data_IF_663512119248
#
_entry.id   IF_663512119248
#
_cell.length_a   1.000
_cell.length_b   1.000
_cell.length_c   1.000
_cell.angle_alpha   90.00
_cell.angle_beta   90.00
_cell.angle_gamma   90.00
#
_symmetry.space_group_name_H-M   'P 1'
#
loop_
_entity.id
_entity.type
_entity.pdbx_description
1 polymer ?
#
# COMPACT_ATOMS: atom_id res chain seq x y z
N UNK A 1 15.70 3.13 -6.34
CA UNK A 1 17.58 4.49 -7.10
C UNK A 1 17.11 4.75 -8.31
N UNK A 2 16.05 5.46 -8.77
CA UNK A 2 15.61 6.06 -10.08
C UNK A 2 15.36 7.39 -9.66
N UNK A 3 15.15 8.20 -8.59
CA UNK A 3 15.12 9.07 -7.90
C UNK A 3 16.54 10.03 -7.93
N UNK A 4 17.48 9.67 -7.37
CA UNK A 4 18.93 10.12 -7.05
C UNK A 4 19.76 10.53 -8.89
N UNK A 5 18.87 9.85 -9.92
CA UNK A 5 19.76 10.24 -11.20
C UNK A 5 19.17 11.70 -11.60
N UNK A 6 17.61 12.09 -11.00
CA UNK A 6 17.53 13.53 -11.63
C UNK A 6 18.00 14.58 -10.71
N UNK A 7 19.17 14.46 -9.92
CA UNK A 7 19.96 15.60 -9.47
C UNK A 7 20.65 16.05 -10.03
N UNK A 8 21.53 14.63 -11.11
CA UNK A 8 22.76 14.79 -12.01
C UNK A 8 22.59 14.80 -13.15
N UNK A 9 21.10 15.58 -13.53
CA UNK A 9 20.67 15.88 -15.15
C UNK A 9 21.63 17.24 -15.28
N UNK A 10 22.95 17.95 -15.79
CA UNK A 10 23.39 18.87 -15.88
C UNK A 10 22.67 20.08 -17.08
N UNK A 11 21.71 19.06 -17.53
CA UNK A 11 20.79 20.20 -18.49
C UNK A 11 19.50 19.90 -18.79
N UNK A 12 18.49 21.00 -18.10
CA UNK A 12 17.49 21.42 -18.63
C UNK A 12 16.69 20.90 -19.77
N UNK A 13 17.45 20.89 -20.97
CA UNK A 13 17.30 20.41 -22.01
C UNK A 13 17.23 18.85 -22.16
N UNK A 14 17.79 18.46 -21.64
CA UNK A 14 17.85 16.85 -21.71
C UNK A 14 16.61 16.43 -21.61
N UNK A 15 16.16 16.62 -20.16
CA UNK A 15 14.63 16.29 -19.39
C UNK A 15 13.65 17.35 -20.68
N UNK A 16 13.73 18.16 -21.30
CA UNK A 16 13.04 18.65 -22.48
C UNK A 16 13.00 17.95 -24.04
N UNK A 17 14.19 17.36 -24.15
CA UNK A 17 14.27 16.28 -25.14
C UNK A 17 13.59 14.93 -25.13
N UNK A 18 14.02 14.23 -24.04
CA UNK A 18 13.23 13.15 -23.82
C UNK A 18 11.56 13.37 -23.30
N UNK A 19 10.91 14.71 -23.23
CA UNK A 19 9.68 14.75 -22.62
C UNK A 19 9.25 15.11 -24.34
N UNK A 20 10.07 15.42 -25.21
CA UNK A 20 9.57 15.33 -26.70
C UNK A 20 9.83 14.14 -27.45
N UNK A 21 10.35 13.15 -27.30
CA UNK A 21 10.27 12.29 -28.32
C UNK A 21 10.21 11.07 -27.66
N UNK A 22 9.45 10.82 -26.57
CA UNK A 22 8.31 10.07 -26.30
C UNK A 22 8.90 8.54 -26.33
N UNK A 23 10.60 8.64 -25.62
CA UNK A 23 11.37 6.88 -25.91
C UNK A 23 11.68 7.19 -24.77
N UNK A 24 11.42 5.77 -24.17
CA UNK A 24 11.82 4.56 -22.87
C UNK A 24 11.22 5.57 -21.70
N UNK A 25 12.48 6.18 -20.85
CA UNK A 25 11.60 6.73 -19.31
C UNK A 25 10.86 7.56 -19.50
N UNK A 26 10.03 8.09 -20.74
CA UNK A 26 8.90 9.29 -20.45
C UNK A 26 7.77 8.19 -20.75
N UNK A 27 7.50 6.99 -21.72
CA UNK A 27 6.50 6.00 -21.89
C UNK A 27 6.46 5.21 -20.44
N UNK A 28 7.47 4.95 -19.60
CA UNK A 28 6.83 4.05 -17.95
C UNK A 28 6.63 5.27 -17.59
N UNK A 29 7.07 6.47 -17.39
CA UNK A 29 6.24 7.33 -16.28
C UNK A 29 5.13 7.84 -16.74
N UNK A 30 4.59 8.02 -17.92
CA UNK A 30 3.23 8.24 -18.92
C UNK A 30 2.52 6.71 -17.97
N UNK A 31 2.98 5.51 -18.06
CA UNK A 31 2.06 4.54 -17.90
C UNK A 31 2.02 4.75 -16.30
N UNK A 32 2.98 4.96 -15.59
CA UNK A 32 3.26 4.76 -13.99
C UNK A 32 1.74 6.59 -13.47
N UNK A 33 1.71 7.43 -14.44
CA UNK A 33 0.89 8.25 -14.08
C UNK A 33 -0.51 8.01 -14.10
N UNK A 34 -0.76 7.04 -15.87
CA UNK A 34 -1.98 6.58 -15.56
C UNK A 34 -2.32 5.52 -14.80
N UNK A 35 -1.75 5.00 -14.14
CA UNK A 35 -1.96 3.84 -13.44
C UNK A 35 -2.04 4.68 -11.77
N UNK A 36 -1.37 5.43 -11.17
CA UNK A 36 -2.39 6.43 -10.17
C UNK A 36 -3.27 7.22 -10.47
N UNK A 37 -3.73 7.73 -11.44
CA UNK A 37 -4.58 8.32 -12.04
C UNK A 37 -6.04 7.09 -11.71
N UNK A 38 -6.25 6.38 -12.36
CA UNK A 38 -6.83 5.24 -12.38
C UNK A 38 -6.89 4.73 -11.06
N UNK A 39 -5.89 4.63 -10.19
CA UNK A 39 -6.32 3.90 -8.57
C UNK A 39 -6.69 4.74 -7.60
N UNK A 40 -6.67 6.12 -8.41
CA UNK A 40 -6.84 7.09 -7.60
C UNK A 40 -8.81 7.60 -7.99
N UNK A 41 -9.00 7.59 -9.22
CA UNK A 41 -10.21 7.30 -9.67
C UNK A 41 -10.50 6.20 -9.19
N UNK A 42 -10.64 4.76 -8.78
CA UNK A 42 -11.09 3.90 -8.75
C UNK A 42 -11.44 3.87 -6.63
N UNK A 43 -10.28 4.64 -5.96
CA UNK A 43 -10.83 5.22 -4.76
C UNK A 43 -12.33 5.99 -4.48
N UNK A 44 -12.04 7.07 -5.23
CA UNK A 44 -13.26 7.77 -5.50
C UNK A 44 -14.90 7.28 -6.00
N UNK A 45 -14.61 6.46 -6.47
CA UNK A 45 -15.70 5.64 -7.52
C UNK A 45 -16.24 4.78 -6.04
N UNK A 46 -15.35 3.62 -5.46
CA UNK A 46 -15.59 2.77 -4.65
C UNK A 46 -16.32 4.13 -2.97
N UNK A 47 -15.81 4.74 -3.26
CA UNK A 47 -16.03 6.04 -2.07
C UNK A 47 -17.82 6.28 -2.17
N UNK A 48 -17.73 6.89 -3.62
CA UNK A 48 -19.31 7.35 -3.46
C UNK A 48 -20.17 5.52 -3.58
N UNK A 49 -19.98 5.29 -4.26
CA UNK A 49 -20.85 4.00 -3.95
C UNK A 49 -21.08 3.42 -2.82
N UNK A 50 -20.43 3.56 -1.64
CA UNK A 50 -20.50 2.92 -0.11
C UNK A 50 -21.36 3.87 0.47
N UNK A 51 -21.18 5.18 -0.32
CA UNK A 51 -22.22 6.10 0.13
C UNK A 51 -21.31 6.91 1.55
N UNK A 52 -21.86 8.65 1.72
CA UNK A 52 -20.97 9.27 2.55
C UNK A 52 -21.47 9.47 4.27
N UNK A 53 -22.58 8.93 4.07
CA UNK A 53 -23.19 8.54 5.53
C UNK A 53 -22.97 7.98 6.96
N UNK A 54 -21.76 7.69 6.62
CA UNK A 54 -21.58 6.33 7.72
C UNK A 54 -20.38 6.84 8.22
N UNK A 55 -19.50 7.40 7.92
CA UNK A 55 -17.90 7.23 7.62
C UNK A 55 -17.45 9.04 7.63
N UNK A 56 -16.93 9.30 9.10
CA UNK A 56 -16.26 10.34 9.01
C UNK A 56 -14.80 10.30 8.83
N UNK A 57 -14.65 9.75 7.47
CA UNK A 57 -12.78 10.09 7.36
C UNK A 57 -13.18 11.31 6.37
N UNK A 58 -11.37 11.64 6.41
CA UNK A 58 -10.96 12.65 5.82
C UNK A 58 -11.53 13.15 4.12
N UNK A 59 -11.73 12.04 3.52
CA UNK A 59 -12.25 11.84 1.90
C UNK A 59 -13.61 12.17 1.90
N UNK A 60 -14.41 11.78 2.73
CA UNK A 60 -16.05 11.56 2.79
C UNK A 60 -16.14 13.25 2.84
N UNK A 61 -15.40 14.14 3.92
CA UNK A 61 -15.27 15.21 3.92
C UNK A 61 -14.89 16.25 2.41
N UNK A 62 -14.01 15.93 2.06
CA UNK A 62 -13.56 16.41 0.66
C UNK A 62 -14.40 16.06 -0.35
N UNK A 63 -15.11 14.82 -0.53
CA UNK A 63 -16.37 14.67 -1.29
C UNK A 63 -17.51 15.27 -1.20
N UNK A 64 -18.25 16.03 0.54
CA UNK A 64 -18.65 16.65 0.64
C UNK A 64 -18.78 17.69 0.04
N UNK A 65 -17.82 18.31 0.22
CA UNK A 65 -17.44 19.72 -0.32
C UNK A 65 -17.06 20.21 -1.39
N UNK A 66 -16.36 19.36 -2.53
CA UNK A 66 -15.65 19.13 -3.58
C UNK A 66 -16.59 18.22 -4.52
N UNK A 67 -17.15 19.38 -5.84
CA UNK A 67 -17.78 18.36 -6.84
C UNK A 67 -17.29 18.20 -7.83
N UNK A 68 -15.76 18.75 -7.62
CA UNK A 68 -14.90 18.49 -8.86
C UNK A 68 -13.43 17.41 -8.80
N UNK A 69 -14.20 16.33 -9.52
CA UNK A 69 -13.34 15.14 -9.33
C UNK A 69 -11.71 14.98 -9.48
N UNK A 70 -11.58 16.40 -10.78
CA UNK A 70 -10.37 16.45 -10.78
C UNK A 70 -9.51 16.77 -9.79
N UNK A 71 -9.87 17.80 -8.73
CA UNK A 71 -9.51 18.20 -7.64
C UNK A 71 -9.29 17.20 -6.61
N UNK A 72 -10.57 16.40 -6.73
CA UNK A 72 -10.65 15.30 -5.59
C UNK A 72 -9.56 13.99 -5.68
N UNK A 73 -9.15 14.34 -7.00
CA UNK A 73 -8.40 12.71 -7.41
C UNK A 73 -7.13 13.12 -7.19
N UNK A 74 -6.40 14.87 -7.23
CA UNK A 74 -5.16 15.33 -7.38
C UNK A 74 -5.02 15.37 -5.49
N UNK A 75 -6.11 15.13 -4.86
CA UNK A 75 -6.26 15.35 -3.39
C UNK A 75 -5.27 13.76 -2.49
N UNK A 76 -6.66 12.71 -3.53
CA UNK A 76 -6.45 11.47 -3.49
C UNK A 76 -4.81 10.93 -3.92
N UNK A 77 -4.37 11.51 -4.94
CA UNK A 77 -3.02 11.30 -5.20
C UNK A 77 -2.10 11.79 -3.91
N UNK A 78 -1.89 12.85 -4.02
CA UNK A 78 -1.56 13.58 -2.62
C UNK A 78 -1.18 12.88 -1.45
N UNK A 79 -2.22 12.40 -0.95
CA UNK A 79 -1.96 11.36 -0.22
C UNK A 79 -1.22 10.07 -0.18
N UNK A 80 -1.90 9.59 -1.36
CA UNK A 80 -0.98 8.09 -1.95
C UNK A 80 0.83 8.56 -1.99
N UNK A 81 1.22 9.61 -2.41
CA UNK A 81 2.45 10.07 -2.34
C UNK A 81 3.11 9.86 -1.25
N UNK A 82 2.44 11.14 -0.35
CA UNK A 82 2.92 11.35 1.15
C UNK A 82 3.05 9.82 2.00
N UNK A 83 1.96 8.91 1.76
CA UNK A 83 1.74 7.69 2.80
C UNK A 83 2.99 6.97 2.44
N UNK A 84 3.28 6.11 1.00
CA UNK A 84 3.67 5.04 0.96
C UNK A 84 4.73 5.31 0.90
N UNK A 85 5.75 5.92 0.91
CA UNK A 85 7.36 5.86 1.13
C UNK A 85 7.37 5.96 2.97
N UNK A 86 6.35 6.85 3.28
CA UNK A 86 6.97 7.20 5.06
C UNK A 86 6.12 5.58 5.99
N UNK A 87 5.45 5.32 5.25
CA UNK A 87 4.54 4.02 6.31
C UNK A 87 5.51 3.04 5.73
N UNK A 88 6.03 2.75 4.61
CA UNK A 88 6.93 1.65 4.34
C UNK A 88 7.88 1.72 5.51
N UNK A 89 8.39 2.75 5.25
CA UNK A 89 10.38 2.77 5.72
C UNK A 89 9.65 2.38 7.57
N UNK A 90 8.14 2.86 8.07
CA UNK A 90 7.73 3.07 9.37
C UNK A 90 7.31 1.41 9.69
N UNK A 91 6.60 0.94 8.61
CA UNK A 91 6.77 -0.80 9.02
C UNK A 91 7.84 -1.53 9.52
N UNK A 92 8.90 -1.27 7.98
CA UNK A 92 10.00 -1.68 8.04
C UNK A 92 10.74 -1.79 9.35
N UNK A 93 10.93 -0.31 9.89
CA UNK A 93 11.64 -0.53 11.09
C UNK A 93 10.67 -1.05 12.11
N UNK A 94 9.70 -0.89 12.09
CA UNK A 94 8.47 -1.32 13.31
C UNK A 94 9.12 -2.98 13.35
N UNK A 95 9.06 -3.43 12.04
CA UNK A 95 9.10 -5.53 11.85
C UNK A 95 10.69 -5.35 12.61
N UNK A 96 11.42 -4.49 11.99
CA UNK A 96 13.25 -4.96 12.35
C UNK A 96 12.75 -4.71 14.11
N UNK A 97 12.61 -3.90 14.61
CA UNK A 97 12.73 -3.54 15.65
C UNK A 97 11.75 -4.77 16.71
N UNK A 98 10.70 -5.15 16.40
CA UNK A 98 9.88 -6.69 16.90
C UNK A 98 10.81 -7.68 16.84
N UNK A 99 11.74 -7.65 15.70
CA UNK A 99 12.50 -9.09 15.16
C UNK A 99 13.64 -8.81 16.81
N UNK A 100 14.07 -7.81 17.00
CA UNK A 100 15.02 -7.24 18.38
C UNK A 100 14.54 -7.99 19.48
N UNK A 101 13.49 -7.43 19.43
CA UNK A 101 12.75 -7.23 20.89
C UNK A 101 11.67 -8.21 21.19
N UNK A 102 12.07 -9.30 21.56
CA UNK A 102 11.35 -10.65 21.66
C UNK A 102 9.96 -10.14 23.02
N UNK A 103 10.48 -9.82 23.63
CA UNK A 103 9.27 -9.22 25.38
C UNK A 103 8.67 -8.26 24.69
N UNK A 104 8.92 -7.48 23.93
CA UNK A 104 7.61 -6.33 23.11
C UNK A 104 6.94 -7.26 22.08
N UNK A 105 6.96 -8.12 22.17
CA UNK A 105 6.66 -9.05 20.93
C UNK A 105 5.43 -9.85 21.83
N UNK A 106 5.78 -10.20 23.07
CA UNK A 106 5.14 -11.28 23.88
C UNK A 106 4.20 -10.51 24.16
N UNK A 107 4.50 -8.52 24.35
CA UNK A 107 3.54 -7.95 25.16
C UNK A 107 2.11 -8.24 24.54
N UNK A 108 2.53 -7.48 23.25
CA UNK A 108 1.80 -6.88 22.37
C UNK A 108 0.90 -8.17 21.72
N UNK A 109 1.41 -9.35 21.61
CA UNK A 109 0.55 -10.72 21.72
C UNK A 109 -0.10 -11.06 22.83
N UNK A 110 -0.07 -10.73 24.18
CA UNK A 110 -0.89 -10.74 24.93
C UNK A 110 -2.16 -9.93 24.90
N UNK A 111 -1.23 -8.49 24.75
CA UNK A 111 -2.74 -7.07 24.17
C UNK A 111 -3.72 -7.85 23.07
N UNK A 112 -3.17 -8.66 22.15
CA UNK A 112 -4.31 -8.47 21.10
C UNK A 112 -5.10 -10.21 21.82
N UNK A 113 -4.78 -10.93 22.00
CA UNK A 113 -5.38 -11.93 23.08
C UNK A 113 -6.09 -11.41 23.67
N UNK A 114 -6.07 -10.68 24.16
CA UNK A 114 -6.94 -9.80 25.65
C UNK A 114 -7.96 -8.85 24.83
N UNK A 115 -7.89 -8.53 23.68
CA UNK A 115 -8.79 -7.60 22.51
C UNK A 115 -9.68 -8.97 21.92
N UNK A 116 -10.42 -9.33 22.96
CA UNK A 116 -11.56 -10.61 22.31
C UNK A 116 -11.77 -10.64 20.65
N UNK A 117 -12.40 -9.28 20.55
CA UNK A 117 -13.01 -9.07 19.05
C UNK A 117 -11.80 -8.95 18.12
N UNK A 118 -10.09 -8.99 18.12
CA UNK A 118 -9.52 -9.26 17.10
C UNK A 118 -9.06 -10.72 16.97
N UNK A 119 -9.03 -11.46 18.23
CA UNK A 119 -8.86 -13.06 18.24
C UNK A 119 -10.08 -13.35 17.60
N UNK A 120 -11.27 -13.14 17.60
CA UNK A 120 -12.33 -13.75 17.34
C UNK A 120 -12.62 -13.43 15.33
N UNK A 121 -12.23 -12.36 15.19
CA UNK A 121 -11.71 -12.25 13.68
C UNK A 121 -10.56 -13.13 12.77
N UNK A 122 -9.69 -12.86 13.80
CA UNK A 122 -8.60 -14.17 13.16
C UNK A 122 -8.95 -15.41 13.50
N UNK A 123 -9.50 -16.12 14.13
CA UNK A 123 -10.23 -17.10 14.59
C UNK A 123 -11.11 -17.73 13.32
N UNK A 124 -11.84 -17.18 12.78
CA UNK A 124 -12.63 -17.32 11.77
C UNK A 124 -12.47 -17.38 10.21
N UNK A 125 -10.84 -16.69 10.34
CA UNK A 125 -9.67 -17.04 8.86
C UNK A 125 -9.19 -18.59 9.28
N UNK A 126 -9.16 -19.51 8.63
CA UNK A 126 -7.93 -20.44 8.62
C UNK A 126 -7.27 -20.19 7.53
N UNK A 127 -5.62 -19.94 7.41
CA UNK A 127 -4.79 -18.86 6.77
C UNK A 127 -3.85 -20.34 6.75
N UNK A 128 -3.69 -21.48 5.70
CA UNK A 128 -3.21 -22.36 5.39
C UNK A 128 -1.76 -21.53 3.90
N UNK A 129 -0.35 -21.97 4.39
CA UNK A 129 0.92 -21.48 3.30
C UNK A 129 0.09 -22.88 2.24
N UNK A 130 0.19 -22.38 1.30
CA UNK A 130 0.12 -23.79 -0.05
C UNK A 130 1.38 -24.09 0.01
N UNK A 131 2.37 -23.58 -0.24
CA UNK A 131 3.90 -24.31 -0.02
C UNK A 131 4.96 -24.08 0.93
N UNK A 132 4.73 -25.14 1.53
CA UNK A 132 5.82 -25.41 2.98
C UNK A 132 6.84 -24.72 2.94
N UNK A 133 6.87 -23.41 2.08
CA UNK A 133 8.13 -22.79 2.23
C UNK A 133 8.19 -21.69 3.24
N UNK A 134 9.66 -22.27 3.96
CA UNK A 134 9.72 -21.34 4.84
C UNK A 134 10.38 -19.85 4.45
N UNK A 135 10.11 -18.76 4.80
CA UNK A 135 10.73 -16.84 4.45
C UNK A 135 12.09 -16.54 3.99
N UNK A 136 12.54 -17.37 3.21
CA UNK A 136 13.96 -17.29 2.67
C UNK A 136 14.25 -15.68 3.05
N UNK A 137 14.98 -14.92 3.83
CA UNK A 137 15.75 -13.80 3.70
C UNK A 137 16.89 -13.55 2.88
N UNK A 138 16.41 -12.67 1.36
CA UNK A 138 17.67 -12.60 1.03
C UNK A 138 18.52 -11.12 0.92
N UNK A 139 19.99 -11.16 1.05
CA UNK A 139 20.32 -9.75 1.69
C UNK A 139 20.52 -9.07 0.42
N UNK A 140 20.19 -7.89 0.80
CA UNK A 140 20.51 -6.69 -0.72
C UNK A 140 19.01 -6.39 -1.42
N UNK A 141 18.49 -6.90 -1.25
CA UNK A 141 16.83 -6.86 -1.25
C UNK A 141 16.45 -6.46 0.07
N UNK A 142 16.19 -4.73 -0.26
CA UNK A 142 15.10 -4.40 1.06
C UNK A 142 13.87 -5.07 1.12
N UNK A 143 13.79 -5.71 2.01
CA UNK A 143 12.32 -6.26 2.62
C UNK A 143 10.91 -6.46 1.04
N UNK A 144 11.46 -6.76 0.43
CA UNK A 144 10.61 -7.41 -0.63
C UNK A 144 10.70 -8.88 -0.59
N UNK A 145 9.70 -9.19 -0.08
CA UNK A 145 9.42 -10.76 -0.15
C UNK A 145 9.46 -10.91 -1.30
N UNK A 146 10.08 -11.33 -2.38
CA UNK A 146 10.51 -11.50 -3.92
C UNK A 146 9.45 -12.69 -3.69
N UNK A 147 8.18 -12.63 -4.12
CA UNK A 147 7.05 -14.17 -4.01
C UNK A 147 6.42 -13.68 -2.78
N UNK A 148 5.82 -13.05 -2.88
CA UNK A 148 4.49 -13.40 -1.99
C UNK A 148 4.08 -14.66 -1.55
N UNK A 149 4.04 -15.01 -0.20
CA UNK A 149 3.94 -16.21 0.42
C UNK A 149 2.36 -16.78 -0.35
N UNK A 150 2.07 -17.64 -1.28
CA UNK A 150 1.06 -18.23 -1.59
C UNK A 150 0.09 -18.28 -0.40
N UNK A 151 -0.74 -17.93 0.46
CA UNK A 151 -1.23 -18.25 1.19
C UNK A 151 -3.03 -18.00 1.01
N UNK A 152 -3.75 -19.54 1.24
CA UNK A 152 -5.16 -19.82 1.14
C UNK A 152 -5.89 -19.13 2.18
N UNK A 153 -6.90 -17.94 2.47
CA UNK A 153 -7.89 -17.39 3.00
C UNK A 153 -8.79 -18.33 3.31
N UNK A 154 -8.84 -19.15 4.25
CA UNK A 154 -10.41 -20.15 4.34
C UNK A 154 -11.25 -19.27 5.48
N UNK A 155 -12.57 -18.60 5.44
CA UNK A 155 -13.37 -18.42 6.27
C UNK A 155 -13.86 -19.76 7.14
N UNK A 156 -14.11 -20.30 8.07
CA UNK A 156 -14.46 -20.77 9.31
C UNK A 156 -15.87 -20.85 8.96
N UNK A 157 -16.27 -21.41 7.91
CA UNK A 157 -18.19 -21.16 8.21
C UNK A 157 -19.05 -21.25 6.49
N UNK A 158 -17.63 -21.45 5.57
CA UNK A 158 -18.30 -21.28 4.53
C UNK A 158 -18.09 -22.43 3.76
N UNK A 159 -18.79 -23.80 3.90
CA UNK A 159 -18.58 -24.93 3.38
C UNK A 159 -18.54 -26.37 3.49
N UNK A 160 -19.98 -26.40 3.70
CA UNK A 160 -20.82 -27.88 3.00
C UNK A 160 -22.25 -27.84 2.45
N UNK A 161 -22.01 -27.46 1.03
CA UNK A 161 -23.50 -28.28 0.40
C UNK A 161 -22.26 -28.60 -0.87
#
# INVERSE_FOLDING_TARGET
>A
MLSARRGAAVFPFIWKTKRLLNIGSERELKRAIQMVNSLANEVIRQRRKLGFSSTHDLLSRFMGSVQDDKYLRDIVISFMLAGRDTVASSLTLFFLQLSKHSHVKASIREELERIDSFSAVVKRFDIEVLNGDSPKFVPGLTACLSGGLLVRVLRRGEGRQ
#
